data_IF_938925879839
#
_entry.id   IF_938925879839
#
_cell.length_a   1.000
_cell.length_b   1.000
_cell.length_c   1.000
_cell.angle_alpha   90.00
_cell.angle_beta   90.00
_cell.angle_gamma   90.00
#
_symmetry.space_group_name_H-M   'P 1'
#
loop_
_entity.id
_entity.type
_entity.pdbx_description
1 polymer ?
#
# COMPACT_ATOMS: atom_id res chain seq x y z
N UNK A 1 -5.34 12.10 -16.66
CA UNK A 1 -4.78 11.74 -16.12
C UNK A 1 -4.88 10.30 -15.22
N UNK A 2 -4.48 9.28 -15.78
CA UNK A 2 -5.09 7.68 -16.24
C UNK A 2 -5.10 6.93 -14.94
N UNK A 3 -4.31 7.34 -13.96
CA UNK A 3 -4.54 6.75 -12.21
C UNK A 3 -5.91 7.30 -11.59
N UNK A 4 -6.13 6.44 -10.26
CA UNK A 4 -7.46 7.29 -9.48
C UNK A 4 -6.79 8.24 -8.88
N UNK A 5 -7.39 9.18 -9.56
CA UNK A 5 -7.12 10.97 -8.73
C UNK A 5 -8.32 11.20 -8.00
N UNK A 6 -8.62 11.55 -6.57
CA UNK A 6 -9.13 12.21 -5.98
C UNK A 6 -8.57 13.55 -5.87
N UNK A 7 -9.38 14.09 -5.39
CA UNK A 7 -9.29 15.86 -5.42
C UNK A 7 -8.30 15.95 -4.24
N UNK A 8 -8.02 15.47 -3.08
CA UNK A 8 -7.09 15.41 -2.59
C UNK A 8 -5.75 15.66 -2.70
N UNK A 9 -5.41 14.40 -4.44
CA UNK A 9 -4.71 14.26 -4.45
C UNK A 9 -3.78 15.45 -5.57
N UNK A 10 -5.09 16.41 -5.96
CA UNK A 10 -4.78 17.67 -6.76
C UNK A 10 -4.26 18.77 -5.63
N UNK A 11 -5.08 19.14 -4.46
CA UNK A 11 -4.31 19.83 -3.26
C UNK A 11 -3.46 19.61 -3.23
N UNK A 12 -2.80 18.39 -3.15
CA UNK A 12 -1.20 18.44 -2.82
C UNK A 12 -0.32 17.93 -3.72
N UNK A 13 -0.79 18.16 -5.27
CA UNK A 13 0.16 18.31 -6.26
C UNK A 13 0.95 16.74 -6.30
N UNK A 14 0.17 15.60 -6.29
CA UNK A 14 0.32 14.57 -6.44
C UNK A 14 -0.30 13.82 -7.49
N UNK A 15 0.33 14.43 -9.22
CA UNK A 15 -0.33 13.79 -9.93
C UNK A 15 0.73 13.01 -10.62
N UNK A 16 0.29 11.90 -10.50
CA UNK A 16 0.60 10.41 -11.53
C UNK A 16 0.07 10.14 -12.76
N UNK A 17 1.26 9.95 -13.47
CA UNK A 17 0.33 9.17 -14.84
C UNK A 17 -0.08 7.69 -14.79
N UNK A 18 -0.26 7.35 -15.41
CA UNK A 18 -0.70 5.79 -15.50
C UNK A 18 0.55 4.81 -16.19
N UNK A 19 1.43 4.02 -14.78
CA UNK A 19 2.66 3.38 -15.29
C UNK A 19 2.56 2.66 -16.33
N UNK A 20 3.72 2.73 -17.18
CA UNK A 20 3.52 1.96 -18.64
C UNK A 20 4.96 1.18 -18.54
N UNK A 21 6.04 1.56 -18.06
CA UNK A 21 7.30 0.73 -17.41
C UNK A 21 7.28 0.63 -16.31
N UNK A 22 8.67 0.04 -15.65
CA UNK A 22 8.23 -0.20 -14.37
C UNK A 22 9.40 0.52 -13.91
N UNK A 23 10.52 1.95 -14.59
CA UNK A 23 11.12 3.34 -13.83
C UNK A 23 10.46 3.43 -13.72
N UNK A 24 8.84 3.87 -14.32
CA UNK A 24 7.83 4.79 -14.00
C UNK A 24 7.43 4.61 -12.40
N UNK A 25 7.23 3.20 -12.07
CA UNK A 25 6.56 2.90 -10.77
C UNK A 25 7.96 3.20 -9.76
N UNK A 26 9.00 2.59 -10.19
CA UNK A 26 9.82 2.77 -9.23
C UNK A 26 10.22 4.58 -9.11
N UNK A 27 10.32 5.25 -10.21
CA UNK A 27 10.37 6.45 -9.70
C UNK A 27 9.10 7.24 -8.68
N UNK A 28 7.81 6.81 -9.17
CA UNK A 28 7.02 6.98 -7.94
C UNK A 28 7.41 6.73 -6.75
N UNK A 29 7.17 5.26 -6.54
CA UNK A 29 7.57 4.49 -4.91
C UNK A 29 9.04 5.92 -4.67
N UNK A 30 9.74 6.03 -5.14
CA UNK A 30 10.89 6.96 -4.76
C UNK A 30 10.45 8.56 -3.94
N UNK A 31 9.38 9.14 -5.19
CA UNK A 31 8.84 10.56 -4.84
C UNK A 31 7.90 9.95 -3.61
N UNK A 32 7.36 9.06 -3.46
CA UNK A 32 6.64 8.66 -2.51
C UNK A 32 6.98 8.38 -0.76
N UNK A 33 8.24 7.75 -0.98
CA UNK A 33 9.58 7.23 -0.32
C UNK A 33 9.61 8.76 0.68
N UNK A 34 10.23 9.69 0.07
CA UNK A 34 10.99 11.06 0.53
C UNK A 34 9.82 11.80 0.73
N UNK A 35 8.58 11.55 -0.10
CA UNK A 35 7.41 12.68 0.79
C UNK A 35 7.09 12.24 2.06
N UNK A 36 6.72 10.81 2.63
CA UNK A 36 6.06 10.47 3.11
C UNK A 36 6.95 10.04 4.37
N UNK A 37 8.06 9.97 4.31
CA UNK A 37 8.92 10.07 4.90
C UNK A 37 9.12 8.48 5.27
N UNK A 38 9.25 7.56 4.68
CA UNK A 38 8.63 5.86 5.12
C UNK A 38 10.54 5.51 5.11
N UNK A 39 9.94 5.41 6.46
CA UNK A 39 11.92 3.89 6.72
C UNK A 39 11.45 2.45 6.73
N UNK A 40 10.48 2.13 6.38
CA UNK A 40 10.75 0.52 6.32
C UNK A 40 10.40 0.45 4.63
N UNK A 41 11.09 -1.16 4.65
CA UNK A 41 11.15 -1.32 3.00
C UNK A 41 10.13 -0.67 2.30
N UNK A 42 10.58 -0.26 1.14
CA UNK A 42 9.37 -0.73 0.07
C UNK A 42 9.93 -1.07 -1.11
N UNK A 43 9.03 -2.21 -1.46
CA UNK A 43 9.17 -2.55 -2.96
C UNK A 43 8.08 -2.62 -3.63
N UNK A 44 8.68 -2.65 -4.90
CA UNK A 44 7.64 -2.19 -6.19
C UNK A 44 7.15 -3.54 -6.88
N UNK A 45 5.61 -3.47 -7.16
CA UNK A 45 4.95 -4.97 -7.51
C UNK A 45 5.32 -5.01 -9.19
N UNK A 46 5.55 -6.00 -9.79
CA UNK A 46 5.72 -6.07 -11.39
C UNK A 46 5.12 -5.45 -12.17
N UNK A 47 5.21 -5.23 -13.61
CA UNK A 47 4.51 -4.31 -14.48
C UNK A 47 3.17 -5.48 -14.50
N UNK A 48 3.15 -6.62 -13.98
CA UNK A 48 2.14 -7.50 -14.10
C UNK A 48 1.06 -7.43 -12.94
N UNK A 49 1.13 -6.53 -12.08
CA UNK A 49 0.13 -6.32 -11.05
C UNK A 49 0.04 -7.93 -10.03
N UNK A 50 0.68 -8.75 -9.93
CA UNK A 50 0.90 -10.20 -9.40
C UNK A 50 0.58 -9.71 -7.65
N UNK A 51 1.28 -8.82 -7.38
CA UNK A 51 0.41 -8.69 -5.73
C UNK A 51 -0.46 -7.89 -5.51
N UNK A 52 -0.88 -6.80 -6.40
CA UNK A 52 -2.31 -6.43 -6.23
C UNK A 52 -3.33 -6.98 -6.31
N UNK A 53 -3.12 -8.28 -7.56
CA UNK A 53 -4.21 -8.91 -7.95
C UNK A 53 -4.71 -10.07 -6.66
N UNK A 54 -2.64 -10.43 -6.52
CA UNK A 54 -3.59 -11.70 -5.22
C UNK A 54 -3.67 -11.49 -3.69
N UNK A 55 -3.52 -10.30 -3.66
CA UNK A 55 -3.75 -9.23 -2.27
C UNK A 55 -5.36 -8.32 -2.46
N UNK A 56 -5.83 -8.21 -3.63
CA UNK A 56 -6.90 -7.48 -3.55
C UNK A 56 -6.17 -6.13 -3.40
N UNK A 57 -5.35 -5.45 -3.21
CA UNK A 57 -4.58 -4.42 -2.91
C UNK A 57 -5.03 -3.31 -3.16
N UNK A 58 -5.88 -2.66 -4.48
CA UNK A 58 -6.51 -2.05 -5.15
C UNK A 58 -7.67 -1.43 -4.47
N UNK A 59 -8.04 -0.08 -4.16
CA UNK A 59 -7.16 1.15 -4.32
C UNK A 59 -5.64 1.04 -3.37
N UNK A 60 -6.13 1.23 -2.16
CA UNK A 60 -4.66 0.52 -0.98
C UNK A 60 -5.60 -0.37 -0.39
N UNK A 61 -4.90 -1.38 0.66
CA UNK A 61 -4.27 -2.20 1.51
C UNK A 61 -3.51 -2.42 2.38
N UNK A 62 -4.06 -2.52 3.87
CA UNK A 62 -2.92 -3.13 4.98
C UNK A 62 -3.29 -4.99 5.41
N UNK A 63 -2.24 -5.42 5.37
CA UNK A 63 -2.25 -6.76 5.32
C UNK A 63 -1.56 -6.79 6.85
N UNK A 64 -1.91 -7.80 7.79
CA UNK A 64 -1.34 -8.23 8.91
C UNK A 64 -0.96 -9.93 8.78
N UNK A 65 0.38 -9.84 8.55
CA UNK A 65 0.60 -11.84 8.11
C UNK A 65 1.41 -12.54 9.43
N UNK A 66 0.89 -13.32 9.71
CA UNK A 66 1.51 -13.80 10.93
C UNK A 66 3.30 -14.73 10.70
N UNK A 67 3.80 -15.00 11.40
CA UNK A 67 5.21 -15.93 11.31
C UNK A 67 4.52 -17.40 10.48
N UNK A 68 3.77 -17.76 10.90
CA UNK A 68 3.23 -19.27 10.03
C UNK A 68 2.82 -18.84 9.25
N UNK A 69 2.61 -17.57 8.47
CA UNK A 69 2.10 -17.51 6.75
C UNK A 69 0.55 -17.51 7.06
N UNK A 70 -0.16 -16.99 7.96
CA UNK A 70 -1.29 -16.70 7.78
C UNK A 70 -1.86 -15.68 8.02
N UNK A 71 -3.18 -14.60 7.44
CA UNK A 71 -3.53 -13.38 8.05
C UNK A 71 -4.21 -13.35 9.02
N UNK A 72 -3.29 -12.63 9.71
CA UNK A 72 -3.87 -12.12 10.86
C UNK A 72 -5.20 -10.75 10.59
N UNK A 73 -5.15 -10.11 9.60
CA UNK A 73 -5.50 -9.05 9.60
C UNK A 73 -5.48 -8.81 8.05
N UNK A 74 -6.80 -8.61 7.47
CA UNK A 74 -7.54 -8.29 5.72
C UNK A 74 -8.13 -6.30 6.23
N UNK A 75 -7.06 -5.43 5.54
CA UNK A 75 -8.25 -3.97 5.46
C UNK A 75 -9.18 -4.27 4.48
N UNK A 76 -10.36 -3.75 4.69
CA UNK A 76 -11.07 -3.10 3.86
C UNK A 76 -10.21 -2.11 2.82
N UNK A 77 -10.90 -1.95 1.64
CA UNK A 77 -10.45 -1.34 0.45
C UNK A 77 -10.36 0.44 0.97
N UNK A 78 -9.53 0.96 0.49
CA UNK A 78 -9.40 2.22 1.08
C UNK A 78 -9.75 3.50 0.26
N UNK A 79 -9.72 4.57 0.42
CA UNK A 79 -9.22 5.36 1.89
C UNK A 79 -10.09 5.16 2.55
N UNK A 80 -11.53 4.61 2.23
CA UNK A 80 -12.50 4.91 3.13
C UNK A 80 -12.72 3.35 3.89
N UNK A 81 -12.41 2.35 3.63
CA UNK A 81 -12.10 1.62 4.68
C UNK A 81 -10.43 1.24 5.67
N UNK A 82 -9.85 2.19 5.40
CA UNK A 82 -8.30 2.16 5.37
C UNK A 82 -8.05 2.31 7.23
N UNK A 83 -7.96 1.34 7.96
CA UNK A 83 -8.11 0.73 9.22
C UNK A 83 -6.62 0.64 9.63
N UNK A 84 -5.69 1.63 10.13
CA UNK A 84 -4.10 1.15 10.60
C UNK A 84 -4.71 0.93 12.23
N UNK A 85 -5.27 1.75 12.87
CA UNK A 85 -5.29 1.11 14.37
C UNK A 85 -5.66 -0.30 14.42
N UNK A 86 -6.81 -1.01 13.64
CA UNK A 86 -7.41 -2.23 13.34
C UNK A 86 -5.93 -3.25 13.28
N UNK A 87 -5.37 -2.70 12.44
CA UNK A 87 -4.15 -3.38 12.00
C UNK A 87 -2.78 -3.33 12.98
N UNK A 88 -2.32 -2.02 13.34
CA UNK A 88 -1.52 -2.44 14.82
C UNK A 88 -1.97 -2.92 15.87
N UNK A 89 -3.29 -3.17 16.25
CA UNK A 89 -4.16 -4.28 17.41
C UNK A 89 -3.65 -5.39 17.15
N UNK A 90 -4.22 -6.00 15.91
CA UNK A 90 -3.96 -7.32 15.08
C UNK A 90 -2.33 -7.31 15.07
N UNK A 91 -1.50 -6.64 14.93
CA UNK A 91 0.00 -7.17 15.06
C UNK A 91 0.52 -7.35 16.63
N UNK A 92 -0.07 -6.45 17.27
CA UNK A 92 0.01 -6.76 18.73
C UNK A 92 -0.26 -7.58 19.32
N UNK A 93 -1.40 -8.24 19.08
CA UNK A 93 -1.81 -9.43 19.97
C UNK A 93 -0.85 -10.68 18.89
N UNK A 94 -0.10 -10.24 17.89
CA UNK A 94 0.84 -11.53 17.38
C UNK A 94 1.98 -11.61 17.77
N UNK A 95 2.21 -10.73 18.34
CA UNK A 95 3.53 -10.31 19.09
C UNK A 95 3.57 -10.73 20.61
N UNK A 96 2.94 -10.38 21.14
CA UNK A 96 2.31 -11.25 22.53
C UNK A 96 2.18 -12.32 22.72
N UNK A 97 1.87 -13.34 21.68
CA UNK A 97 1.41 -14.43 21.13
C UNK A 97 2.85 -15.14 20.81
N UNK A 98 3.92 -14.80 20.35
CA UNK A 98 5.32 -15.47 20.25
C UNK A 98 6.23 -15.51 20.94
#
# INVERSE_FOLDING_TARGET
MDEWQLQSNLDDDVLIAQHTAIEERFSAARAGIARLGLTMPVLVDGMEDVMSEAFAAWPERIYVVGSDGRIAFKGGPGPWEFDPDGAAAALSTLLESA
#
